data_IF_488328972018
#
_entry.id   IF_488328972018
#
_cell.length_a   1.000
_cell.length_b   1.000
_cell.length_c   1.000
_cell.angle_alpha   90.00
_cell.angle_beta   90.00
_cell.angle_gamma   90.00
#
_symmetry.space_group_name_H-M   'P 1'
#
loop_
_entity.id
_entity.type
_entity.pdbx_description
1 polymer ?
#
# COMPACT_ATOMS: atom_id res chain seq x y z
N UNK A 1 12.39 -6.43 6.22
CA UNK A 1 11.59 -6.05 5.83
C UNK A 1 12.33 -4.78 5.16
N UNK A 2 12.06 -4.29 3.54
CA UNK A 2 12.72 -2.82 3.22
C UNK A 2 11.00 -1.65 3.07
N UNK A 3 11.69 -0.70 3.26
CA UNK A 3 10.79 0.58 3.26
C UNK A 3 10.42 0.49 1.51
N UNK A 4 9.60 0.82 1.26
CA UNK A 4 8.57 0.80 -0.40
C UNK A 4 9.39 1.75 -1.00
N UNK A 5 9.02 2.68 -0.27
CA UNK A 5 9.87 4.09 -1.40
C UNK A 5 11.36 3.69 -1.40
N UNK A 6 11.88 3.40 -0.61
CA UNK A 6 13.53 3.07 -0.83
C UNK A 6 13.66 1.96 -1.94
N UNK A 7 12.77 0.73 -2.16
CA UNK A 7 12.63 -0.02 -3.26
C UNK A 7 12.41 0.71 -4.51
N UNK A 8 11.22 1.50 -4.36
CA UNK A 8 11.04 1.85 -5.72
C UNK A 8 11.72 3.18 -6.48
N UNK A 9 12.36 3.95 -5.63
CA UNK A 9 13.56 4.70 -5.70
C UNK A 9 14.76 3.60 -6.40
N UNK A 10 15.25 2.94 -6.07
CA UNK A 10 16.06 2.02 -7.08
C UNK A 10 15.55 1.64 -8.26
N UNK A 11 14.27 1.23 -8.04
CA UNK A 11 13.66 0.52 -9.28
C UNK A 11 13.33 1.45 -10.26
N UNK A 12 12.88 2.90 -9.91
CA UNK A 12 12.87 3.89 -10.91
C UNK A 12 14.26 4.17 -11.40
N UNK A 13 15.40 4.66 -10.69
CA UNK A 13 17.06 4.82 -10.91
C UNK A 13 17.24 3.08 -12.24
N UNK A 14 16.81 2.34 -11.55
CA UNK A 14 16.96 1.17 -12.34
C UNK A 14 16.52 0.90 -13.24
N UNK A 15 15.16 1.29 -14.22
CA UNK A 15 14.72 1.48 -15.01
C UNK A 15 13.84 0.24 -15.37
N UNK A 16 13.73 -0.80 -14.02
CA UNK A 16 12.60 -2.07 -13.79
C UNK A 16 11.18 -1.67 -13.20
N UNK A 17 10.60 -2.45 -12.58
CA UNK A 17 9.00 -2.26 -11.90
C UNK A 17 9.37 -3.84 -11.55
N UNK A 18 8.67 -3.34 -9.40
CA UNK A 18 7.90 -4.54 -8.48
C UNK A 18 7.24 -4.59 -9.29
N UNK A 19 7.00 -6.29 -8.45
CA UNK A 19 5.88 -6.59 -8.30
C UNK A 19 5.04 -6.65 -7.41
N UNK A 20 3.83 -6.17 -6.90
CA UNK A 20 3.34 -6.20 -5.95
C UNK A 20 1.95 -7.40 -6.05
N UNK A 21 1.79 -7.75 -5.04
CA UNK A 21 1.14 -9.13 -5.07
C UNK A 21 0.01 -9.13 -4.05
N UNK A 22 -1.73 -9.40 -3.92
CA UNK A 22 -2.24 -9.29 -3.08
C UNK A 22 -2.19 -10.92 -2.82
N UNK A 23 -1.87 -10.93 -1.13
CA UNK A 23 -2.23 -12.11 -0.18
C UNK A 23 -3.05 -12.41 0.28
N UNK A 24 -3.91 -13.74 0.45
CA UNK A 24 -5.10 -14.15 1.28
C UNK A 24 -4.71 -14.85 2.20
N UNK A 25 -3.63 -15.42 2.54
CA UNK A 25 -3.36 -16.34 4.10
C UNK A 25 -1.37 -16.52 3.62
N UNK A 26 -0.93 -17.19 5.05
CA UNK A 26 0.26 -17.65 5.10
C UNK A 26 1.01 -18.37 3.57
N UNK A 27 -0.06 -19.32 2.81
CA UNK A 27 0.46 -19.77 1.68
C UNK A 27 0.85 -19.31 0.43
N UNK A 28 0.06 -18.07 0.32
CA UNK A 28 -0.24 -17.41 -0.94
C UNK A 28 0.91 -16.45 -0.57
N UNK A 29 1.43 -15.76 0.77
CA UNK A 29 2.08 -15.10 0.86
C UNK A 29 4.02 -15.91 0.71
N UNK A 30 3.95 -17.11 1.06
CA UNK A 30 4.96 -18.01 1.12
C UNK A 30 5.20 -17.97 -0.17
N UNK A 31 4.58 -18.69 -1.38
CA UNK A 31 4.68 -18.73 -2.75
C UNK A 31 5.14 -17.51 -3.07
N UNK A 32 4.54 -16.41 -2.89
CA UNK A 32 4.89 -15.09 -3.31
C UNK A 32 6.40 -14.55 -2.89
N UNK A 33 6.73 -14.91 -1.82
CA UNK A 33 8.64 -14.81 -1.20
C UNK A 33 9.28 -15.70 -1.78
N UNK A 34 8.91 -16.95 -1.98
CA UNK A 34 9.83 -17.31 -2.83
C UNK A 34 9.81 -17.89 -4.41
N UNK A 35 8.89 -17.08 -5.23
CA UNK A 35 9.03 -16.65 -6.42
C UNK A 35 9.55 -15.52 -6.59
N UNK A 36 10.16 -14.72 -5.72
CA UNK A 36 10.70 -13.94 -5.61
C UNK A 36 12.15 -13.81 -5.29
N UNK A 37 11.92 -15.04 -4.34
CA UNK A 37 13.68 -15.47 -4.52
C UNK A 37 14.44 -15.90 -5.27
N UNK A 38 13.88 -16.35 -5.95
CA UNK A 38 13.96 -18.06 -7.33
C UNK A 38 14.45 -17.30 -8.35
N UNK A 39 13.43 -15.92 -8.78
CA UNK A 39 14.12 -15.24 -9.27
C UNK A 39 14.79 -14.13 -9.14
N UNK A 40 15.45 -13.47 -7.96
CA UNK A 40 16.07 -12.70 -7.18
C UNK A 40 15.43 -10.99 -7.76
N UNK A 41 14.39 -11.27 -7.58
CA UNK A 41 13.57 -9.83 -7.73
C UNK A 41 12.90 -9.52 -6.06
N UNK A 42 13.00 -8.12 -5.88
CA UNK A 42 12.35 -7.35 -5.11
C UNK A 42 10.95 -7.66 -5.26
N UNK A 43 9.97 -7.68 -3.83
CA UNK A 43 8.44 -7.80 -3.81
C UNK A 43 8.25 -7.03 -2.91
N UNK A 44 6.94 -6.55 -3.28
CA UNK A 44 5.41 -5.87 -2.47
C UNK A 44 4.74 -6.96 -2.31
N UNK A 45 4.28 -7.30 -0.89
CA UNK A 45 3.36 -8.41 -0.74
C UNK A 45 2.20 -7.38 -0.62
N UNK A 46 0.85 -7.52 -0.73
CA UNK A 46 -0.39 -6.08 -0.74
C UNK A 46 -1.00 -7.23 0.59
N UNK A 47 -1.74 -6.19 1.12
CA UNK A 47 -2.76 -7.05 2.52
C UNK A 47 -3.90 -5.92 2.04
N UNK A 48 -5.05 -6.61 1.78
CA UNK A 48 -6.04 -5.64 1.64
C UNK A 48 -6.84 -5.73 3.43
N UNK A 49 -7.96 -4.40 3.51
CA UNK A 49 -8.06 -4.27 4.36
C UNK A 49 -9.23 -5.64 5.38
N UNK A 50 -9.52 -6.43 4.22
CA UNK A 50 -10.80 -7.60 4.42
C UNK A 50 -9.46 -8.65 4.93
N UNK A 51 -8.53 -8.81 3.99
CA UNK A 51 -7.44 -9.61 4.91
C UNK A 51 -7.12 -9.50 6.13
N UNK A 52 -6.03 -8.00 6.56
CA UNK A 52 -6.03 -7.50 7.78
C UNK A 52 -7.17 -7.69 8.91
N UNK A 53 -8.27 -7.49 8.81
CA UNK A 53 -9.61 -7.71 9.74
C UNK A 53 -9.43 -8.91 9.88
N UNK A 54 -9.99 -9.82 8.91
CA UNK A 54 -10.16 -11.71 8.85
C UNK A 54 -8.71 -12.27 10.01
N UNK A 55 -7.45 -11.75 9.78
CA UNK A 55 -6.48 -12.24 10.59
C UNK A 55 -6.06 -11.89 11.46
N UNK A 56 -6.34 -10.38 11.72
CA UNK A 56 -5.74 -9.33 12.69
C UNK A 56 -4.18 -9.31 12.10
N UNK A 57 -3.81 -7.41 12.61
CA UNK A 57 -2.84 -7.17 12.18
C UNK A 57 -1.50 -7.67 12.53
N UNK A 58 -1.44 -8.47 13.78
CA UNK A 58 -0.48 -8.59 14.51
C UNK A 58 -0.10 -10.30 14.12
N UNK A 59 -1.18 -10.89 13.69
CA UNK A 59 -0.65 -12.46 13.60
C UNK A 59 -0.36 -12.11 12.05
N UNK A 60 -1.19 -11.41 11.06
CA UNK A 60 -0.93 -11.02 9.55
C UNK A 60 0.87 -10.72 9.48
N UNK A 61 0.82 -10.01 10.59
CA UNK A 61 2.31 -9.40 10.35
C UNK A 61 3.47 -10.18 10.75
N UNK A 62 3.00 -10.77 11.99
CA UNK A 62 3.73 -12.13 12.15
C UNK A 62 4.37 -12.71 11.49
N UNK A 63 3.48 -13.54 10.24
CA UNK A 63 3.87 -14.41 9.08
C UNK A 63 4.47 -13.55 8.05
N UNK A 64 4.35 -12.73 7.79
CA UNK A 64 4.73 -11.52 6.93
C UNK A 64 6.34 -11.44 7.03
N UNK A 65 6.76 -11.14 8.53
CA UNK A 65 7.31 -10.42 9.00
C UNK A 65 8.46 -11.98 9.06
N UNK A 66 8.25 -12.77 9.37
CA UNK A 66 8.94 -14.15 9.55
C UNK A 66 9.63 -14.85 7.92
N UNK A 67 8.57 -14.44 6.79
CA UNK A 67 8.70 -14.98 5.36
C UNK A 67 9.78 -13.75 4.83
N UNK A 68 10.00 -12.49 5.29
CA UNK A 68 10.61 -11.57 4.62
C UNK A 68 12.07 -11.27 5.28
N UNK A 69 12.11 -11.77 6.47
CA UNK A 69 13.54 -12.38 7.06
C UNK A 69 13.69 -12.98 6.55
N UNK A 70 13.37 -14.56 5.92
CA UNK A 70 13.98 -15.49 5.38
C UNK A 70 14.20 -15.36 4.20
N UNK A 71 13.94 -14.49 3.60
CA UNK A 71 14.10 -14.16 1.96
C UNK A 71 15.32 -13.47 1.41
N UNK A 72 15.59 -14.08 1.13
CA UNK A 72 16.82 -13.62 0.12
C UNK A 72 16.91 -11.57 -0.44
N UNK A 73 15.88 -12.02 -0.77
CA UNK A 73 15.76 -10.45 -1.68
C UNK A 73 14.89 -9.40 -0.94
N UNK A 74 15.13 -8.30 -1.15
CA UNK A 74 13.81 -7.51 -0.63
C UNK A 74 12.45 -7.59 -0.55
N UNK A 75 11.90 -7.45 0.65
CA UNK A 75 10.40 -7.85 0.46
C UNK A 75 10.18 -6.32 1.46
N UNK A 76 8.84 -5.56 0.93
CA UNK A 76 8.17 -4.48 1.58
C UNK A 76 6.37 -5.00 1.86
N UNK A 77 5.95 -4.90 2.88
CA UNK A 77 4.65 -5.05 3.17
C UNK A 77 3.74 -3.65 2.88
N UNK A 78 2.66 -4.15 2.31
CA UNK A 78 1.73 -2.83 1.72
C UNK A 78 0.24 -3.15 2.21
N UNK A 79 -0.44 -2.14 2.94
CA UNK A 79 -1.87 -1.98 3.39
C UNK A 79 -2.38 -1.26 1.68
N UNK A 80 -2.94 -2.27 1.13
CA UNK A 80 -3.81 -1.81 0.20
C UNK A 80 -5.49 -1.56 -0.14
N UNK A 81 -5.40 -0.26 -0.58
CA UNK A 81 -6.84 0.52 -0.84
C UNK A 81 -7.34 0.44 0.41
N UNK A 82 -6.99 1.00 1.69
CA UNK A 82 -7.85 1.07 2.98
C UNK A 82 -8.13 2.78 3.23
N UNK A 83 -9.95 2.68 3.67
CA UNK A 83 -10.22 3.47 3.92
C UNK A 83 -10.87 3.79 5.48
N UNK A 84 -10.29 3.10 6.18
CA UNK A 84 -10.61 2.85 8.00
C UNK A 84 -9.25 3.76 7.95
N UNK A 85 -9.54 4.49 9.03
CA UNK A 85 -8.38 5.33 9.85
C UNK A 85 -7.45 4.96 10.64
N UNK A 86 -8.57 3.89 11.58
CA UNK A 86 -8.02 2.85 12.52
C UNK A 86 -7.32 1.50 12.35
N UNK A 87 -7.94 1.09 11.05
CA UNK A 87 -6.84 -0.07 10.55
C UNK A 87 -5.63 -0.23 9.86
N UNK A 88 -5.47 1.30 9.71
CA UNK A 88 -4.29 2.30 8.71
C UNK A 88 -3.46 2.26 10.17
N UNK A 89 -3.88 3.21 11.07
CA UNK A 89 -3.09 3.20 12.41
C UNK A 89 -2.56 1.90 12.88
N UNK A 90 -3.87 0.61 13.17
CA UNK A 90 -2.98 -0.29 13.77
C UNK A 90 -2.28 -1.12 12.87
N UNK A 91 -2.01 -0.93 11.26
CA UNK A 91 -1.38 -1.41 10.70
C UNK A 91 0.11 -0.82 10.67
N UNK A 92 0.22 0.23 10.70
CA UNK A 92 1.06 1.00 11.03
C UNK A 92 2.23 0.71 12.25
N UNK A 93 1.33 0.60 13.43
CA UNK A 93 1.79 -0.10 14.77
C UNK A 93 2.16 -1.23 14.60
N UNK A 94 1.60 -2.07 13.68
CA UNK A 94 1.96 -3.68 13.61
C UNK A 94 3.34 -3.87 13.10
N UNK A 95 3.51 -2.49 12.53
CA UNK A 95 5.01 -2.87 11.53
C UNK A 95 4.97 -3.06 10.14
N UNK A 96 3.93 -2.93 9.20
CA UNK A 96 3.65 -2.37 7.66
C UNK A 96 5.09 -1.84 7.39
N UNK A 97 5.31 -1.56 6.05
CA UNK A 97 6.08 -0.83 5.69
C UNK A 97 5.73 0.15 5.06
N UNK A 98 4.42 -0.25 4.24
CA UNK A 98 3.92 0.90 3.68
C UNK A 98 2.52 0.67 3.67
N UNK A 99 1.32 1.98 3.55
CA UNK A 99 0.16 1.96 3.46
C UNK A 99 -0.61 2.57 2.66
N UNK A 100 -1.24 2.40 2.16
CA UNK A 100 -2.49 3.40 1.11
C UNK A 100 -3.98 4.03 2.01
N UNK A 101 -3.94 5.13 1.79
CA UNK A 101 -5.29 5.44 1.86
C UNK A 101 -5.82 5.94 1.10
N UNK A 102 -7.06 5.06 0.68
CA UNK A 102 -8.15 5.39 -0.24
C UNK A 102 -9.19 6.23 0.17
N UNK A 103 -8.67 7.86 -0.34
CA UNK A 103 -10.30 8.61 0.15
C UNK A 103 -10.29 9.20 -1.44
N UNK A 104 -10.13 8.37 -2.38
CA UNK A 104 -10.33 8.81 -3.66
C UNK A 104 -12.19 9.54 -4.03
N UNK A 105 -12.95 8.74 -3.21
CA UNK A 105 -14.67 8.73 -3.71
C UNK A 105 -14.90 10.15 -2.70
N UNK A 106 -14.42 10.28 -2.06
CA UNK A 106 -14.33 11.74 -1.05
C UNK A 106 -14.35 13.09 -1.82
N UNK A 107 -14.74 13.86 -1.39
CA UNK A 107 -14.44 15.90 -2.04
C UNK A 107 -12.49 16.06 -2.01
N UNK A 108 -12.23 16.32 -2.84
CA UNK A 108 -10.33 16.61 -3.12
C UNK A 108 -9.95 17.73 -1.52
N UNK A 109 -10.51 18.42 -0.74
CA UNK A 109 -10.09 18.61 0.37
C UNK A 109 -10.70 17.61 1.27
N UNK A 110 -11.43 17.01 1.14
CA UNK A 110 -11.55 15.75 2.44
C UNK A 110 -10.47 14.40 1.91
N UNK A 111 -10.16 14.48 1.16
CA UNK A 111 -9.33 13.19 0.35
C UNK A 111 -7.62 14.16 0.85
N UNK A 112 -7.55 15.11 0.57
CA UNK A 112 -6.52 15.61 1.32
C UNK A 112 -5.96 15.69 2.53
N UNK A 113 -7.51 16.27 3.13
CA UNK A 113 -7.05 16.20 4.87
C UNK A 113 -6.70 14.92 5.18
N UNK A 114 -7.46 14.14 5.10
CA UNK A 114 -7.10 12.59 5.53
C UNK A 114 -5.75 12.08 5.14
N UNK A 115 -5.30 12.24 3.81
CA UNK A 115 -4.09 11.42 3.29
C UNK A 115 -3.20 12.62 4.30
N UNK A 116 -2.93 13.58 4.54
CA UNK A 116 -1.84 14.25 5.38
C UNK A 116 -2.46 13.68 6.87
N UNK A 117 -3.26 13.42 7.01
CA UNK A 117 -3.57 12.69 8.21
C UNK A 117 -2.59 11.35 8.44
N UNK A 118 -2.79 11.04 7.61
CA UNK A 118 -2.30 9.30 7.38
C UNK A 118 -0.27 9.19 7.03
N UNK A 119 -0.18 10.79 6.42
CA UNK A 119 1.25 10.93 6.53
C UNK A 119 2.12 11.14 7.86
N UNK A 120 1.02 12.59 8.47
CA UNK A 120 1.46 12.48 9.66
C UNK A 120 1.75 11.28 10.67
N UNK A 121 1.25 10.39 10.49
CA UNK A 121 1.31 9.09 11.78
C UNK A 121 2.11 8.23 11.14
N UNK A 122 2.35 8.25 9.47
CA UNK A 122 3.24 7.42 9.06
C UNK A 122 4.68 7.12 9.17
N UNK A 123 5.34 8.81 8.87
CA UNK A 123 6.36 9.20 8.59
C UNK A 123 7.34 9.09 10.02
N UNK A 124 6.77 9.59 11.01
CA UNK A 124 7.73 9.24 12.65
C UNK A 124 8.09 7.76 12.58
N UNK A 125 7.24 7.16 11.46
CA UNK A 125 7.84 5.35 11.72
C UNK A 125 8.62 5.02 10.85
N UNK A 126 9.06 6.09 9.77
CA UNK A 126 9.37 5.40 8.52
C UNK A 126 8.62 4.41 7.51
N UNK A 127 7.50 4.34 7.41
CA UNK A 127 5.99 4.07 6.60
C UNK A 127 6.05 4.52 6.02
N UNK A 128 6.32 4.29 4.28
CA UNK A 128 5.69 4.52 2.83
C UNK A 128 4.15 4.83 3.12
N UNK A 129 3.68 6.14 2.84
CA UNK A 129 2.18 6.44 2.35
C UNK A 129 1.74 6.29 0.64
N UNK A 130 0.76 5.47 0.18
CA UNK A 130 0.28 5.71 -1.07
C UNK A 130 -1.00 6.83 -0.70
N UNK A 131 -1.14 7.40 -1.34
CA UNK A 131 -2.65 8.02 -1.74
C UNK A 131 -3.16 7.89 -2.97
N UNK A 132 -5.15 7.75 -3.30
CA UNK A 132 -4.99 7.96 -4.58
C UNK A 132 -6.03 9.07 -5.16
N UNK A 133 -5.94 9.77 -6.20
CA UNK A 133 -6.98 10.66 -7.28
C UNK A 133 -7.79 9.93 -8.32
N UNK A 134 -9.14 10.28 -8.48
CA UNK A 134 -9.62 9.42 -9.46
C UNK A 134 -10.41 8.60 -9.22
N UNK A 135 -11.35 7.82 -9.97
CA UNK A 135 -12.03 6.14 -10.05
C UNK A 135 -12.05 6.29 -11.38
N UNK A 136 -11.74 4.95 -11.58
CA UNK A 136 -11.74 3.83 -12.55
C UNK A 136 -12.24 3.07 -12.46
N UNK A 137 -13.70 2.82 -13.77
CA UNK A 137 -14.52 2.51 -13.88
C UNK A 137 -14.21 1.04 -14.15
N UNK A 138 -14.76 -0.09 -12.62
CA UNK A 138 -14.26 -1.79 -12.35
C UNK A 138 -14.87 -2.12 -11.04
N UNK A 139 -14.42 -3.41 -10.48
CA UNK A 139 -14.40 -3.88 -9.45
C UNK A 139 -13.28 -4.24 -8.97
N UNK A 140 -12.78 -3.73 -7.74
CA UNK A 140 -11.45 -3.79 -7.53
C UNK A 140 -11.56 -4.12 -5.34
N UNK A 141 -11.49 -5.29 -5.01
CA UNK A 141 -11.82 -6.21 -3.86
C UNK A 141 -13.44 -5.16 -3.52
N UNK A 142 -13.85 -4.43 -2.73
CA UNK A 142 -14.73 -3.69 -2.27
C UNK A 142 -15.45 -2.65 -2.77
N UNK A 143 -14.52 -1.83 -3.99
CA UNK A 143 -14.74 -0.90 -4.75
C UNK A 143 -15.30 -0.96 -5.71
N UNK A 144 -16.38 -0.84 -6.32
CA UNK A 144 -17.10 -0.80 -7.19
C UNK A 144 -17.97 0.42 -8.00
N UNK A 145 -17.15 0.92 -8.73
CA UNK A 145 -16.75 2.32 -9.49
C UNK A 145 -17.69 1.96 -11.25
N UNK A 146 -19.45 2.70 -10.67
CA UNK A 146 -19.59 2.62 -11.96
C UNK A 146 -19.16 3.21 -13.03
N UNK A 147 -20.18 3.30 -14.37
CA UNK A 147 -18.97 4.16 -15.35
C UNK A 147 -19.97 5.81 -15.59
N UNK A 148 -20.70 5.62 -15.00
CA UNK A 148 -21.12 7.22 -14.65
C UNK A 148 -20.73 7.79 -12.98
N UNK A 149 -19.81 6.85 -12.55
CA UNK A 149 -19.41 7.78 -11.51
C UNK A 149 -17.84 7.48 -11.61
N UNK A 150 -16.83 7.45 -12.63
CA UNK A 150 -15.92 7.03 -13.15
C UNK A 150 -15.29 8.69 -13.54
N UNK A 151 -14.09 9.04 -13.18
CA UNK A 151 -13.51 10.26 -12.99
C UNK A 151 -12.19 10.17 -12.88
N UNK A 152 -11.41 10.54 -14.45
CA UNK A 152 -9.94 10.89 -13.94
C UNK A 152 -9.41 11.37 -13.40
N UNK A 153 -8.21 11.30 -12.88
CA UNK A 153 -7.75 12.34 -12.14
C UNK A 153 -7.34 13.30 -13.01
N UNK A 154 -7.36 14.51 -12.66
CA UNK A 154 -6.85 15.73 -13.01
C UNK A 154 -5.49 16.24 -12.61
N UNK A 155 -4.74 16.43 -13.54
CA UNK A 155 -3.14 16.65 -13.45
C UNK A 155 -2.69 17.62 -12.58
N UNK A 156 -3.75 19.06 -12.64
CA UNK A 156 -3.69 19.98 -11.85
C UNK A 156 -3.48 19.79 -10.26
N UNK A 157 -5.14 18.90 -10.12
CA UNK A 157 -5.45 18.51 -9.05
C UNK A 157 -4.30 17.57 -8.11
N UNK A 158 -3.41 16.82 -8.93
CA UNK A 158 -2.45 15.89 -8.87
C UNK A 158 -1.39 16.18 -8.13
N UNK A 159 -0.88 17.84 -9.12
CA UNK A 159 0.67 18.73 -8.36
C UNK A 159 0.01 19.28 -7.40
N UNK A 160 -1.31 19.69 -7.18
CA UNK A 160 -1.64 20.43 -5.75
C UNK A 160 -1.72 19.22 -4.54
N UNK A 161 -2.21 18.24 -4.64
CA UNK A 161 -2.51 17.27 -4.07
C UNK A 161 -0.69 16.92 -3.54
N UNK A 162 0.19 16.40 -4.47
CA UNK A 162 1.41 15.97 -4.01
C UNK A 162 2.09 16.89 -3.43
N UNK A 163 2.08 18.68 -3.92
CA UNK A 163 2.37 19.48 -2.96
C UNK A 163 2.25 19.54 -1.59
N UNK A 164 0.75 19.62 -1.43
CA UNK A 164 -0.22 19.84 -0.27
C UNK A 164 0.47 18.34 0.81
N UNK A 165 -0.01 17.38 0.32
CA UNK A 165 -0.05 16.28 1.19
C UNK A 165 1.34 15.54 1.15
N UNK A 166 2.21 15.24 0.11
CA UNK A 166 3.77 14.90 0.27
C UNK A 166 3.40 13.52 0.56
N UNK A 167 3.22 13.07 -0.34
CA UNK A 167 3.39 11.26 0.03
C UNK A 167 4.38 10.52 -0.54
N UNK A 168 4.42 9.51 -0.45
CA UNK A 168 5.93 8.85 -0.70
C UNK A 168 5.91 8.10 -2.61
#
# INVERSE_FOLDING_TARGET
MENMKAMLSKAAAGRYAVGAFNVLDYNSAKAVVQAAGDLRAPVIIQTSAKTVTFWGSRTLMGWLRELAANSPVPVAVHLDHCKDMDLIRECIEAGWTSVMIDASARPFEENLSLSRQVVGMARPRHVTVEAELGAIVGVEDDIHVKEQDSHLADPAQAVEFCAKVQPD
#
